data_IF_704216297381
#
_entry.id   IF_704216297381
#
_cell.length_a   1.000
_cell.length_b   1.000
_cell.length_c   1.000
_cell.angle_alpha   90.00
_cell.angle_beta   90.00
_cell.angle_gamma   90.00
#
_symmetry.space_group_name_H-M   'P 1'
#
loop_
_entity.id
_entity.type
_entity.pdbx_description
1 polymer ?
#
# COMPACT_ATOMS: atom_id res chain seq x y z
N UNK A 1 -9.50 14.77 -15.95
CA UNK A 1 -8.16 15.56 -15.88
C UNK A 1 -7.67 14.50 -14.52
N UNK A 2 -6.76 14.77 -14.52
CA UNK A 2 -5.88 14.37 -13.23
C UNK A 2 -5.04 15.10 -12.46
N UNK A 3 -5.04 15.42 -11.10
CA UNK A 3 -4.20 15.95 -10.86
C UNK A 3 -3.77 15.94 -9.24
N UNK A 4 -2.64 16.25 -9.20
CA UNK A 4 -1.77 16.24 -7.66
C UNK A 4 -3.09 16.81 -6.59
N UNK A 5 -3.36 16.24 -5.19
CA UNK A 5 -4.43 16.98 -4.65
C UNK A 5 -3.29 17.99 -3.55
N UNK A 6 -2.57 17.42 -3.19
CA UNK A 6 -1.93 18.02 -2.08
C UNK A 6 -0.27 18.43 -2.10
N UNK A 7 0.00 18.87 -0.96
CA UNK A 7 1.51 18.47 -0.84
C UNK A 7 2.69 19.62 -1.77
N UNK A 8 4.02 19.43 -1.93
CA UNK A 8 4.59 20.43 -2.58
C UNK A 8 4.33 20.23 -4.23
N UNK A 9 4.18 19.56 -4.26
CA UNK A 9 3.21 19.37 -5.69
C UNK A 9 1.97 19.60 -6.38
N UNK A 10 1.31 20.05 -5.37
CA UNK A 10 -0.30 20.30 -5.29
C UNK A 10 -0.63 21.19 -6.03
N UNK A 11 -1.77 20.58 -7.29
CA UNK A 11 -2.48 21.24 -8.22
C UNK A 11 -1.68 20.27 -9.25
N UNK A 12 -0.19 20.16 -9.33
CA UNK A 12 0.30 19.71 -10.83
C UNK A 12 -0.95 18.94 -11.25
N UNK A 13 -1.24 19.09 -12.70
CA UNK A 13 -2.02 18.27 -13.32
C UNK A 13 -0.77 17.03 -13.93
N UNK A 14 -1.55 15.32 -13.85
CA UNK A 14 -0.98 14.75 -14.42
C UNK A 14 -1.37 14.10 -15.75
N UNK A 15 -0.74 13.85 -16.80
CA UNK A 15 -1.61 12.89 -18.08
C UNK A 15 -1.88 11.27 -17.71
N UNK A 16 -2.76 11.60 -18.27
CA UNK A 16 -3.75 10.26 -18.22
C UNK A 16 -3.55 9.07 -19.45
N UNK A 17 -3.18 7.97 -18.85
CA UNK A 17 -3.07 6.84 -20.43
C UNK A 17 -4.19 6.85 -21.35
N UNK A 18 -4.22 6.67 -22.67
CA UNK A 18 -5.32 7.11 -23.40
C UNK A 18 -6.57 5.74 -23.68
N UNK A 19 -5.99 4.53 -22.73
CA UNK A 19 -6.68 3.37 -23.28
C UNK A 19 -6.61 2.65 -21.93
N UNK A 20 -7.32 1.84 -21.34
CA UNK A 20 -7.40 0.84 -20.20
C UNK A 20 -7.28 0.95 -18.74
N UNK A 21 -7.45 2.14 -18.70
CA UNK A 21 -7.57 2.40 -17.20
C UNK A 21 -8.79 4.24 -16.88
N UNK A 22 -9.48 3.37 -15.88
CA UNK A 22 -10.84 4.44 -15.51
C UNK A 22 -9.90 4.79 -14.32
N UNK A 23 -9.72 5.97 -14.37
CA UNK A 23 -8.63 6.98 -13.22
C UNK A 23 -9.59 6.70 -11.85
N UNK A 24 -9.33 6.21 -11.11
CA UNK A 24 -9.43 6.85 -9.57
C UNK A 24 -9.87 8.08 -9.07
N UNK A 25 -11.56 7.95 -8.79
CA UNK A 25 -11.88 9.25 -9.29
C UNK A 25 -11.43 10.50 -7.87
N UNK A 26 -11.17 11.34 -8.11
CA UNK A 26 -10.73 12.44 -7.41
C UNK A 26 -11.16 12.33 -6.09
N UNK A 27 -12.47 12.07 -5.96
CA UNK A 27 -13.30 12.04 -4.52
C UNK A 27 -12.38 10.58 -3.71
N UNK A 28 -12.03 9.86 -4.51
CA UNK A 28 -11.78 8.48 -3.65
C UNK A 28 -10.48 8.63 -3.72
N UNK A 29 -9.73 9.75 -4.33
CA UNK A 29 -7.65 9.70 -3.55
C UNK A 29 -7.79 10.54 -2.57
N UNK A 30 -8.89 12.03 -2.75
CA UNK A 30 -9.11 12.96 -1.30
C UNK A 30 -9.15 11.55 -0.08
N UNK A 31 -10.70 10.58 -0.61
CA UNK A 31 -10.70 9.97 0.94
C UNK A 31 -9.76 8.95 1.39
N UNK A 32 -9.16 8.44 0.57
CA UNK A 32 -7.62 7.57 0.80
C UNK A 32 -6.35 8.82 1.31
N UNK A 33 -6.16 9.44 0.78
CA UNK A 33 -5.26 10.40 1.55
C UNK A 33 -5.37 10.94 2.98
N UNK A 34 -6.88 11.76 3.13
CA UNK A 34 -7.24 12.27 3.86
C UNK A 34 -7.31 11.11 5.20
N UNK A 35 -7.96 9.91 4.73
CA UNK A 35 -7.37 9.08 5.89
C UNK A 35 -6.34 8.31 6.28
N UNK A 36 -4.83 8.52 5.37
CA UNK A 36 -3.50 8.21 5.29
C UNK A 36 -2.94 9.46 6.14
N UNK A 37 -3.16 10.75 6.03
CA UNK A 37 -3.01 11.74 6.88
C UNK A 37 -3.30 11.89 8.44
N UNK A 38 -4.78 11.44 8.72
CA UNK A 38 -5.21 11.25 10.30
C UNK A 38 -4.39 10.10 10.70
N UNK A 39 -3.66 8.88 10.47
CA UNK A 39 -2.22 8.30 10.70
C UNK A 39 -0.97 8.29 10.82
N UNK A 40 -0.62 9.78 10.14
CA UNK A 40 0.54 10.30 10.10
C UNK A 40 1.62 8.99 9.13
N UNK A 41 0.77 8.36 7.84
CA UNK A 41 1.60 7.43 7.19
C UNK A 41 1.72 7.85 6.17
N UNK A 42 2.11 8.44 5.70
CA UNK A 42 3.11 9.39 4.34
C UNK A 42 4.25 9.83 4.32
N UNK A 43 4.44 10.79 5.60
CA UNK A 43 5.85 11.56 5.27
C UNK A 43 6.67 10.38 5.87
N UNK A 44 7.73 10.05 5.51
CA UNK A 44 9.19 9.62 5.52
C UNK A 44 8.52 7.92 4.91
N UNK A 45 7.61 7.73 4.66
CA UNK A 45 7.65 6.37 4.09
C UNK A 45 8.11 6.06 2.91
N UNK A 46 7.99 4.61 2.82
CA UNK A 46 8.76 3.93 1.40
C UNK A 46 7.50 3.27 1.13
N UNK A 47 6.67 3.75 -0.49
CA UNK A 47 5.20 3.85 -0.96
C UNK A 47 5.59 2.78 -2.14
N UNK A 48 4.86 1.28 -2.23
CA UNK A 48 4.17 1.10 -3.48
C UNK A 48 2.88 0.94 -3.98
N UNK A 49 3.39 1.95 -5.37
CA UNK A 49 1.69 1.68 -6.05
C UNK A 49 2.15 0.37 -7.47
N UNK A 50 1.29 -0.40 -6.90
CA UNK A 50 1.06 -1.37 -7.71
C UNK A 50 -0.18 -1.51 -8.74
N UNK A 51 0.02 -1.54 -10.44
CA UNK A 51 -0.51 -1.16 -11.20
C UNK A 51 -0.80 0.04 -11.38
N UNK A 52 0.00 0.72 -11.18
CA UNK A 52 0.17 2.32 -11.72
C UNK A 52 -0.32 3.39 -12.26
N UNK A 53 -0.62 2.93 -13.70
CA UNK A 53 -1.31 3.58 -14.69
C UNK A 53 -0.59 4.95 -15.26
N UNK A 54 -1.60 5.54 -13.98
CA UNK A 54 -0.75 7.29 -14.57
C UNK A 54 0.21 7.63 -13.25
N UNK A 55 0.48 6.74 -12.16
CA UNK A 55 1.14 7.09 -11.05
C UNK A 55 0.37 7.93 -9.95
N UNK A 56 -1.19 8.18 -10.24
CA UNK A 56 -1.69 9.20 -9.42
C UNK A 56 -1.55 9.06 -8.04
N UNK A 57 -1.34 8.09 -7.65
CA UNK A 57 -0.97 7.57 -5.89
C UNK A 57 -0.17 7.81 -5.40
N UNK A 58 1.07 6.54 -6.19
CA UNK A 58 1.99 6.86 -5.81
C UNK A 58 3.18 8.51 -5.70
N UNK A 59 2.67 9.31 -6.75
CA UNK A 59 2.89 10.23 -7.35
C UNK A 59 2.13 11.89 -5.78
N UNK A 60 1.26 11.33 -6.11
CA UNK A 60 0.08 11.91 -4.33
C UNK A 60 0.94 11.84 -3.30
N UNK A 61 1.39 10.47 -2.75
CA UNK A 61 2.38 10.21 -1.52
C UNK A 61 3.63 10.51 -1.70
N UNK A 62 4.62 11.15 -3.12
CA UNK A 62 5.80 11.55 -2.97
C UNK A 62 5.50 13.14 -2.75
N UNK A 63 4.40 13.67 -3.24
CA UNK A 63 4.19 15.01 -2.86
C UNK A 63 3.73 15.33 -1.36
N UNK A 64 3.25 14.46 -0.84
CA UNK A 64 2.72 14.39 0.85
C UNK A 64 4.39 13.80 1.77
N UNK A 65 5.61 13.96 1.20
CA UNK A 65 6.54 13.64 2.04
C UNK A 65 6.60 12.08 2.48
N UNK A 66 6.97 11.24 1.09
CA UNK A 66 7.12 9.95 0.95
C UNK A 66 8.40 9.98 0.43
N UNK A 67 9.20 9.36 1.46
CA UNK A 67 10.76 9.50 0.96
C UNK A 67 11.29 8.31 0.12
N UNK A 68 10.36 7.46 -0.58
CA UNK A 68 10.87 6.46 -1.95
C UNK A 68 9.71 5.86 -2.04
N UNK A 69 9.14 6.16 -3.47
CA UNK A 69 8.16 5.60 -3.89
C UNK A 69 8.43 4.69 -5.70
N UNK A 70 8.23 3.77 -5.52
CA UNK A 70 8.29 2.41 -6.90
C UNK A 70 6.40 2.46 -7.21
N UNK A 71 7.00 2.96 -8.29
CA UNK A 71 5.46 2.74 -9.10
C UNK A 71 5.49 1.59 -10.41
N UNK A 72 4.88 0.33 -10.10
CA UNK A 72 4.88 -0.84 -11.48
C UNK A 72 3.80 -0.97 -12.57
N UNK A 73 4.15 -0.86 -13.36
CA UNK A 73 3.45 -0.71 -14.24
C UNK A 73 3.28 -1.91 -15.31
N UNK A 74 2.77 -2.67 -15.89
CA UNK A 74 2.94 -3.85 -17.14
C UNK A 74 3.47 -3.12 -18.34
N UNK A 75 2.01 -2.33 -18.52
CA UNK A 75 1.99 -1.75 -19.79
C UNK A 75 2.90 -1.04 -20.37
N UNK A 76 3.55 -1.01 -21.16
CA UNK A 76 4.86 0.42 -21.39
C UNK A 76 4.20 1.64 -22.39
N UNK A 77 3.25 1.81 -22.77
CA UNK A 77 2.61 2.96 -22.94
C UNK A 77 2.43 3.78 -21.37
N UNK A 78 1.52 2.93 -20.39
CA UNK A 78 1.12 3.46 -19.68
C UNK A 78 2.46 4.14 -18.35
N UNK A 79 2.84 3.26 -18.67
CA UNK A 79 4.81 3.53 -17.83
C UNK A 79 5.39 4.44 -18.55
N UNK A 80 5.24 4.60 -19.83
CA UNK A 80 5.29 5.97 -20.37
C UNK A 80 4.52 7.15 -19.88
N UNK A 81 3.52 7.06 -19.60
CA UNK A 81 2.96 8.25 -19.26
C UNK A 81 3.66 8.20 -17.70
N UNK A 82 3.22 7.33 -17.21
CA UNK A 82 3.85 7.59 -15.71
C UNK A 82 4.92 8.03 -15.54
N UNK A 83 6.22 7.81 -16.03
CA UNK A 83 7.25 8.33 -16.06
C UNK A 83 7.81 10.32 -16.16
N UNK A 84 6.58 10.31 -17.42
CA UNK A 84 6.72 11.76 -17.68
C UNK A 84 6.09 12.27 -16.55
N UNK A 85 4.61 11.82 -15.58
CA UNK A 85 4.44 12.37 -14.41
C UNK A 85 5.46 12.35 -13.30
N UNK A 86 6.47 11.03 -13.07
CA UNK A 86 6.89 11.26 -12.19
C UNK A 86 7.84 12.01 -12.08
N UNK A 87 8.49 12.55 -13.71
CA UNK A 87 9.63 13.77 -13.78
C UNK A 87 9.10 14.78 -13.25
N UNK A 88 7.59 15.05 -13.92
CA UNK A 88 7.18 16.25 -13.40
C UNK A 88 7.00 16.73 -12.06
N UNK A 89 6.56 15.60 -10.95
CA UNK A 89 6.69 15.30 -9.48
C UNK A 89 7.80 16.07 -9.36
N UNK A 90 8.89 15.16 -9.69
CA UNK A 90 9.95 15.25 -9.29
C UNK A 90 10.62 16.70 -9.28
N UNK A 91 10.41 17.64 -10.23
CA UNK A 91 10.82 19.08 -10.73
C UNK A 91 10.07 19.75 -9.77
N UNK A 92 8.92 19.79 -9.06
CA UNK A 92 7.93 20.45 -8.45
C UNK A 92 8.39 20.05 -6.88
N UNK A 93 8.51 19.05 -6.49
CA UNK A 93 8.82 18.54 -5.17
C UNK A 93 10.47 19.28 -4.57
N UNK A 94 11.24 19.41 -5.89
CA UNK A 94 12.53 19.50 -5.13
C UNK A 94 13.18 17.84 -5.61
N UNK A 95 14.92 18.38 -6.18
CA UNK A 95 15.36 16.85 -6.55
C UNK A 95 16.23 16.37 -4.95
N UNK A 96 15.96 14.87 -4.78
CA UNK A 96 16.31 14.81 -3.54
C UNK A 96 14.99 14.46 -2.59
N UNK A 97 13.66 15.16 -2.42
CA UNK A 97 12.75 15.03 -1.56
C UNK A 97 12.14 13.74 -1.83
N UNK A 98 12.87 13.09 -2.66
CA UNK A 98 11.37 12.13 -2.91
C UNK A 98 12.28 11.17 -4.01
N UNK A 99 12.84 9.96 -3.91
CA UNK A 99 13.00 8.85 -4.90
C UNK A 99 12.26 8.26 -5.28
N UNK A 100 11.71 8.80 -6.72
CA UNK A 100 10.99 7.70 -7.43
C UNK A 100 11.22 7.08 -8.60
N UNK A 101 10.71 5.88 -8.91
CA UNK A 101 11.44 5.03 -9.50
C UNK A 101 9.91 4.15 -10.42
N UNK A 102 10.04 4.16 -11.74
CA UNK A 102 8.95 3.58 -12.39
C UNK A 102 9.85 2.34 -13.28
N UNK A 103 8.86 1.00 -12.72
CA UNK A 103 9.46 -0.15 -12.92
C UNK A 103 8.33 -0.84 -14.02
N UNK A 104 8.80 -1.41 -15.29
CA UNK A 104 7.90 -1.66 -16.30
C UNK A 104 7.86 -3.29 -16.40
N UNK A 105 7.18 -4.03 -15.13
CA UNK A 105 7.34 -5.51 -15.24
C UNK A 105 5.98 -5.70 -14.46
N UNK A 106 5.27 -7.27 -14.92
CA UNK A 106 3.98 -7.36 -14.22
C UNK A 106 4.00 -7.40 -13.03
N UNK A 107 3.33 -6.74 -11.80
CA UNK A 107 3.06 -6.93 -10.38
C UNK A 107 4.04 -7.92 -9.66
N UNK A 108 3.33 -9.34 -10.39
CA UNK A 108 3.59 -10.68 -9.16
C UNK A 108 5.32 -10.57 -9.86
N UNK A 109 5.64 -10.52 -10.73
CA UNK A 109 7.25 -10.69 -11.29
C UNK A 109 8.38 -9.50 -10.53
N UNK A 110 7.69 -8.26 -10.33
CA UNK A 110 8.36 -7.23 -9.61
C UNK A 110 8.45 -7.72 -8.07
N UNK A 111 7.44 -8.36 -7.40
CA UNK A 111 7.20 -8.30 -6.37
C UNK A 111 8.28 -9.69 -5.50
N UNK A 112 8.42 -10.72 -6.83
CA UNK A 112 9.13 -12.20 -6.43
C UNK A 112 10.95 -11.31 -6.06
N UNK A 113 11.08 -10.32 -6.84
CA UNK A 113 12.42 -9.79 -6.28
C UNK A 113 12.73 -8.44 -5.52
N UNK A 114 11.77 -7.95 -5.28
CA UNK A 114 11.58 -6.29 -4.60
C UNK A 114 12.10 -6.41 -3.15
N UNK A 115 12.85 -5.75 -2.88
CA UNK A 115 13.53 -5.52 -0.93
C UNK A 115 12.07 -5.18 -0.33
N UNK A 116 12.58 -5.59 0.74
CA UNK A 116 11.44 -5.89 2.08
C UNK A 116 11.79 -4.08 2.11
N UNK A 117 10.81 -3.45 3.73
CA UNK A 117 10.67 -2.65 4.05
C UNK A 117 10.06 -1.21 3.44
N UNK A 118 8.39 -2.18 2.91
CA UNK A 118 7.43 -1.20 2.60
C UNK A 118 6.94 -0.25 3.43
N UNK A 119 6.51 0.52 3.68
CA UNK A 119 5.24 1.51 4.93
C UNK A 119 3.59 1.60 4.34
N UNK A 120 3.91 1.30 3.06
CA UNK A 120 2.48 1.71 2.69
C UNK A 120 2.50 0.83 0.98
N UNK A 121 1.52 -0.02 0.80
CA UNK A 121 1.51 -0.18 -0.67
C UNK A 121 -0.38 -0.02 -0.86
N UNK A 122 -0.48 0.60 -2.20
CA UNK A 122 -1.48 0.32 -3.11
C UNK A 122 -1.93 -0.63 -4.51
N UNK A 123 -2.72 -1.35 -4.23
CA UNK A 123 -3.11 -2.19 -5.05
C UNK A 123 -4.41 -1.56 -5.96
N UNK A 124 -4.73 -1.57 -6.79
CA UNK A 124 -5.62 -1.06 -8.06
C UNK A 124 -5.66 -1.35 -9.45
N UNK A 125 -5.73 -2.75 -9.37
CA UNK A 125 -5.90 -3.93 -10.10
C UNK A 125 -6.83 -3.36 -11.38
N UNK A 126 -6.79 -3.80 -12.68
CA UNK A 126 -7.42 -3.70 -13.58
C UNK A 126 -8.78 -4.59 -13.29
N UNK A 127 -10.21 -3.77 -13.43
CA UNK A 127 -11.65 -4.96 -13.37
C UNK A 127 -11.43 -6.50 -14.10
N UNK A 128 -10.36 -6.84 -14.88
CA UNK A 128 -10.96 -8.16 -15.39
C UNK A 128 -9.85 -9.31 -14.62
N UNK A 129 -9.10 -8.38 -13.76
CA UNK A 129 -7.67 -8.90 -12.84
C UNK A 129 -8.70 -10.09 -11.72
N UNK A 130 -8.76 -11.33 -12.14
CA UNK A 130 -9.14 -12.44 -11.66
C UNK A 130 -8.58 -12.25 -9.83
N UNK A 131 -9.47 -13.17 -8.61
CA UNK A 131 -9.40 -12.93 -7.35
C UNK A 131 -8.10 -13.42 -7.15
N UNK A 132 -7.62 -14.82 -7.79
CA UNK A 132 -6.38 -15.42 -7.45
C UNK A 132 -5.40 -14.80 -7.83
N UNK A 133 -5.55 -14.04 -8.80
CA UNK A 133 -3.97 -13.03 -8.95
C UNK A 133 -4.32 -11.86 -8.16
N UNK A 134 -5.32 -11.34 -7.49
CA UNK A 134 -5.36 -10.41 -6.47
C UNK A 134 -4.70 -10.97 -4.91
N UNK A 135 -4.73 -12.32 -4.65
CA UNK A 135 -4.61 -13.06 -3.54
C UNK A 135 -3.26 -13.63 -4.07
N UNK A 136 -2.85 -13.93 -5.06
CA UNK A 136 -1.47 -14.08 -5.26
C UNK A 136 -0.81 -13.04 -4.82
N UNK A 137 -0.92 -12.04 -5.91
CA UNK A 137 0.32 -10.59 -5.32
C UNK A 137 0.17 -10.28 -3.59
N UNK A 138 -0.77 -10.13 -2.92
CA UNK A 138 -0.65 -9.72 -1.77
C UNK A 138 -0.29 -10.79 -0.96
N UNK A 139 -0.46 -12.51 -1.06
CA UNK A 139 1.04 -13.01 -0.14
C UNK A 139 2.45 -13.24 -1.26
N UNK A 140 2.74 -12.62 -2.37
CA UNK A 140 3.79 -11.89 -2.87
C UNK A 140 4.40 -10.99 -1.95
N UNK A 141 3.24 -9.89 -1.78
CA UNK A 141 3.52 -8.75 -0.97
C UNK A 141 3.59 -8.81 0.69
N UNK A 142 3.28 -9.39 1.37
CA UNK A 142 3.33 -9.54 2.75
C UNK A 142 4.37 -9.87 2.95
N UNK A 143 5.19 -10.50 2.43
CA UNK A 143 6.79 -10.67 3.59
C UNK A 143 8.07 -9.17 3.08
N UNK A 144 7.02 -8.30 2.18
CA UNK A 144 7.82 -7.29 2.02
C UNK A 144 7.34 -5.49 2.58
N UNK A 145 6.25 -5.86 3.66
CA UNK A 145 5.69 -5.10 4.42
C UNK A 145 6.51 -4.88 5.73
N UNK A 146 6.74 -3.44 6.16
CA UNK A 146 7.03 -3.42 7.81
C UNK A 146 6.12 -3.80 8.67
N UNK A 147 6.30 -3.90 10.08
CA UNK A 147 5.11 -4.19 10.65
C UNK A 147 3.97 -2.92 10.58
N UNK A 148 3.12 -2.62 10.97
CA UNK A 148 2.13 -1.73 11.33
C UNK A 148 1.98 -0.99 9.87
N UNK A 149 2.29 -1.71 8.63
CA UNK A 149 2.57 -1.52 7.16
C UNK A 149 1.19 -1.20 6.53
N UNK A 150 0.34 -0.20 5.92
CA UNK A 150 -0.60 -0.39 5.38
C UNK A 150 -1.21 -0.39 4.00
N UNK A 151 -2.01 -1.40 3.55
CA UNK A 151 -2.01 -1.86 2.46
C UNK A 151 -3.63 -1.22 2.06
N UNK A 152 -4.10 -0.99 0.89
CA UNK A 152 -5.38 0.02 0.33
C UNK A 152 -5.10 -0.71 -1.36
N UNK A 153 -6.22 -1.80 -0.84
CA UNK A 153 -7.00 -2.53 -2.10
C UNK A 153 -8.38 -1.51 -2.79
N UNK A 154 -7.95 -1.25 -4.05
CA UNK A 154 -9.21 -0.96 -4.50
C UNK A 154 -9.38 -2.43 -5.82
N UNK A 155 -11.29 -2.31 -5.61
CA UNK A 155 -11.93 -3.19 -6.22
C UNK A 155 -13.40 -2.68 -6.58
N UNK A 156 -13.80 -3.40 -7.49
CA UNK A 156 -15.65 -3.20 -8.29
C UNK A 156 -16.12 -3.30 -6.59
N UNK A 157 -17.12 -2.59 -6.79
CA UNK A 157 -18.19 -2.81 -5.28
C UNK A 157 -18.80 -4.43 -5.85
N UNK A 158 -18.48 -5.19 -7.05
CA UNK A 158 -19.07 -6.21 -6.71
C UNK A 158 -18.02 -7.79 -6.75
N UNK A 159 -17.20 -6.86 -6.22
CA UNK A 159 -15.85 -7.58 -5.88
C UNK A 159 -16.53 -8.79 -4.76
N UNK A 160 -15.55 -10.22 -4.41
CA UNK A 160 -15.73 -10.16 -3.21
C UNK A 160 -14.52 -9.68 -2.08
N UNK A 161 -14.27 -9.74 -1.36
CA UNK A 161 -13.49 -9.28 -0.04
C UNK A 161 -12.08 -10.42 -0.57
N UNK A 162 -10.99 -9.71 -0.58
CA UNK A 162 -9.41 -10.16 -0.95
C UNK A 162 -9.86 -10.94 0.20
N UNK A 163 -8.54 -12.60 -0.73
CA UNK A 163 -8.13 -13.67 0.43
C UNK A 163 -6.87 -12.43 0.95
N UNK A 164 -6.62 -12.61 2.32
CA UNK A 164 -5.89 -11.87 2.62
C UNK A 164 -4.74 -13.21 3.17
N UNK A 165 -3.43 -13.25 2.90
CA UNK A 165 -2.62 -13.73 3.28
C UNK A 165 -2.27 -13.73 4.67
N UNK A 166 -1.71 -14.72 5.65
CA UNK A 166 -0.65 -14.73 6.56
C UNK A 166 -0.23 -13.48 6.69
N UNK A 167 -0.13 -12.41 8.05
CA UNK A 167 0.51 -11.53 8.24
C UNK A 167 -0.03 -10.30 7.55
N UNK A 168 -1.27 -10.28 7.18
CA UNK A 168 -1.79 -8.77 6.70
C UNK A 168 -3.26 -8.73 7.42
N UNK A 169 -3.82 -8.47 7.84
CA UNK A 169 -5.10 -8.29 8.53
C UNK A 169 -6.12 -7.55 7.97
N UNK A 170 -7.46 -7.54 7.87
CA UNK A 170 -8.58 -6.78 6.88
C UNK A 170 -8.95 -5.46 8.40
N UNK A 171 -8.81 -4.36 8.17
CA UNK A 171 -9.40 -3.38 9.36
C UNK A 171 -10.32 -2.76 9.06
N UNK A 172 -10.97 -2.51 7.89
CA UNK A 172 -11.94 -1.76 7.13
C UNK A 172 -12.15 -1.63 5.39
N UNK A 173 -13.43 -1.89 5.34
CA UNK A 173 -14.06 -1.78 4.14
C UNK A 173 -14.78 -0.58 4.04
N UNK A 174 -14.44 0.16 3.20
CA UNK A 174 -15.44 1.60 2.30
C UNK A 174 -15.63 1.59 0.86
N UNK A 175 -17.26 1.67 0.85
CA UNK A 175 -17.60 1.72 -0.67
C UNK A 175 -17.72 3.14 -1.11
N UNK A 176 -17.48 3.27 -2.09
CA UNK A 176 -17.36 5.00 -2.89
C UNK A 176 -18.72 4.71 -4.63
N UNK A 177 -19.41 4.29 -4.33
CA UNK A 177 -20.16 3.72 -5.61
C UNK A 177 -20.39 2.52 -6.11
N UNK A 178 -19.40 2.38 -7.44
CA UNK A 178 -19.20 1.32 -8.03
C UNK A 178 -17.47 0.99 -7.50
N UNK A 179 -16.89 1.35 -6.36
CA UNK A 179 -15.73 1.24 -6.16
C UNK A 179 -16.05 0.85 -4.62
N UNK A 180 -14.76 -0.35 -4.05
CA UNK A 180 -14.95 -0.50 -2.50
C UNK A 180 -13.27 -0.35 -2.47
N UNK A 181 -12.82 0.05 -1.01
CA UNK A 181 -11.17 0.32 -1.11
C UNK A 181 -11.63 -0.51 0.36
N UNK A 182 -10.80 -1.87 0.58
CA UNK A 182 -10.19 -2.48 1.25
C UNK A 182 -8.60 -1.92 2.22
N UNK A 183 -9.10 -1.76 3.42
CA UNK A 183 -7.84 -1.34 4.38
C UNK A 183 -7.59 -2.51 5.00
N UNK A 184 -6.17 -2.52 5.02
CA UNK A 184 -5.31 -3.48 6.18
C UNK A 184 -4.07 -3.31 6.46
N UNK A 185 -3.67 -4.13 7.88
CA UNK A 185 -2.58 -3.78 7.58
C UNK A 185 -1.84 -4.70 8.14
N UNK A 186 -0.43 -5.18 8.36
CA UNK A 186 0.11 -5.94 9.25
C UNK A 186 0.13 -6.20 11.05
N UNK A 187 0.38 -7.30 11.23
CA UNK A 187 0.00 -7.38 12.43
C UNK A 187 1.40 -6.96 13.39
N UNK A 188 1.42 -6.48 14.46
CA UNK A 188 2.49 -6.38 15.00
C UNK A 188 2.99 -7.37 15.76
N UNK A 189 3.65 -7.93 15.49
CA UNK A 189 4.25 -9.25 15.21
C UNK A 189 4.56 -9.26 17.22
N UNK A 190 4.45 -8.22 18.21
CA UNK A 190 4.50 -8.28 19.31
C UNK A 190 3.24 -8.39 20.21
N UNK A 191 2.39 -8.47 19.49
CA UNK A 191 0.71 -8.56 20.03
C UNK A 191 0.27 -9.97 19.88
N UNK A 192 0.95 -11.21 19.27
CA UNK A 192 1.28 -12.35 19.30
C UNK A 192 1.76 -13.70 20.11
N UNK A 193 2.71 -12.88 20.70
CA UNK A 193 2.95 -13.24 22.03
C UNK A 193 2.49 -14.08 23.12
N UNK A 194 2.00 -14.78 23.29
CA UNK A 194 1.07 -15.32 24.34
C UNK A 194 2.33 -14.95 25.70
N UNK A 195 1.67 -14.34 26.82
CA UNK A 195 2.10 -14.07 28.03
C UNK A 195 2.70 -15.58 28.33
N UNK A 196 3.69 -15.52 28.82
CA UNK A 196 4.30 -16.90 28.95
C UNK A 196 5.11 -16.78 29.99
N UNK A 197 3.82 -16.13 31.37
CA UNK A 197 4.42 -15.65 32.22
C UNK A 197 3.16 -15.89 33.58
N UNK A 198 2.94 -17.28 33.33
CA UNK A 198 1.84 -17.34 34.79
C UNK A 198 1.79 -18.98 34.85
N UNK A 199 3.18 -19.46 34.60
CA UNK A 199 3.28 -21.08 35.47
C UNK A 199 4.63 -21.32 36.10
N UNK A 200 4.99 -19.93 37.19
CA UNK A 200 6.33 -20.78 37.64
C UNK A 200 6.05 -19.51 38.94
N UNK A 201 4.76 -20.40 39.94
CA UNK A 201 4.89 -19.85 41.77
C UNK A 201 4.22 -21.42 41.96
N UNK A 202 4.53 -22.03 42.13
CA UNK A 202 3.75 -23.02 42.86
C UNK A 202 5.00 -23.88 43.32
N UNK A 203 5.87 -23.69 44.28
CA UNK A 203 6.58 -24.48 45.37
C UNK A 203 5.74 -25.51 45.65
N UNK A 204 5.79 -26.45 46.22
CA UNK A 204 5.34 -27.35 47.50
C UNK A 204 6.31 -26.66 48.58
N UNK A 205 5.22 -27.06 49.33
CA UNK A 205 5.68 -26.72 51.16
C UNK A 205 6.51 -27.97 51.67
N UNK A 206 7.18 -27.59 52.38
CA UNK A 206 7.88 -28.96 52.74
C UNK A 206 7.44 -29.60 54.03
N UNK A 207 7.33 -30.83 53.88
CA UNK A 207 7.16 -31.11 55.13
C UNK A 207 7.63 -31.34 56.42
N UNK A 208 7.98 -30.91 57.57
CA UNK A 208 8.06 -30.73 58.49
C UNK A 208 8.00 -32.08 59.32
N UNK A 209 8.87 -33.21 59.83
CA UNK A 209 8.68 -34.16 60.49
C UNK A 209 8.68 -33.97 61.82
N UNK A 210 7.67 -34.25 62.77
CA UNK A 210 7.45 -34.18 64.52
C UNK A 210 7.86 -35.65 65.17
N UNK A 211 8.61 -35.02 65.68
CA UNK A 211 9.31 -35.83 66.62
C UNK A 211 8.41 -36.44 68.11
#
# INVERSE_FOLDING_TARGET
MTRIIAGAAGSLSLAVPRSGTRPTSDRVREAIFSALEARDAIDGSVVLDLYAGSGALGLESASRGAVEVVLVERAKPAADVCRRNADAVTRAIGRGAARIRVVVKPVAAYLETAPAGVDLAFIDPPYDLDEAAVARDLALLAPLLNAEALVVVERSARSPEPAWPSGIELERRRDYGETTLWWATTADPAADEPAADALAAAEPAADEPVA
#
